data_IF_519766722630
#
_entry.id   IF_519766722630
#
_cell.length_a   1.000
_cell.length_b   1.000
_cell.length_c   1.000
_cell.angle_alpha   90.00
_cell.angle_beta   90.00
_cell.angle_gamma   90.00
#
_symmetry.space_group_name_H-M   'P 1'
#
loop_
_entity.id
_entity.type
_entity.pdbx_description
1 polymer ?
#
# COMPACT_ATOMS: atom_id res chain seq x y z
N UNK A 1 -10.56 25.81 -7.82
CA UNK A 1 -10.15 24.08 -8.41
C UNK A 1 -10.83 23.33 -9.48
N UNK A 2 -10.24 22.30 -10.11
CA UNK A 2 -10.74 21.91 -10.79
C UNK A 2 -11.88 21.11 -10.68
N UNK A 3 -12.92 20.71 -11.65
CA UNK A 3 -14.17 20.27 -10.44
C UNK A 3 -13.76 18.87 -9.96
N UNK A 4 -13.05 18.27 -10.20
CA UNK A 4 -12.80 16.59 -10.09
C UNK A 4 -11.29 16.47 -8.73
N UNK A 5 -11.02 17.72 -8.34
CA UNK A 5 -10.33 17.86 -7.16
C UNK A 5 -10.88 17.22 -5.75
N UNK A 6 -10.29 16.92 -5.32
CA UNK A 6 -10.57 16.31 -3.59
C UNK A 6 -9.62 17.51 -2.99
N UNK A 7 -10.12 18.06 -1.84
CA UNK A 7 -9.23 18.46 -0.32
C UNK A 7 -9.73 17.88 0.14
N UNK A 8 -8.44 17.38 1.17
CA UNK A 8 -7.93 17.40 2.36
C UNK A 8 -7.54 18.16 3.49
N UNK A 9 -7.73 17.47 4.52
CA UNK A 9 -6.83 19.07 5.51
C UNK A 9 -5.62 18.02 5.87
N UNK A 10 -4.61 18.76 6.13
CA UNK A 10 -3.11 18.55 6.22
C UNK A 10 -2.78 16.83 7.03
N UNK A 11 -3.97 16.80 8.05
CA UNK A 11 -3.98 15.58 8.66
C UNK A 11 -4.25 14.22 7.59
N UNK A 12 -5.57 14.48 7.01
CA UNK A 12 -5.59 13.66 5.93
C UNK A 12 -4.76 13.08 4.60
N UNK A 13 -4.20 13.84 4.52
CA UNK A 13 -3.40 13.77 4.06
C UNK A 13 -2.42 13.26 4.09
N UNK A 14 -2.01 13.37 5.08
CA UNK A 14 -0.54 12.61 5.94
C UNK A 14 -1.15 11.20 6.64
N UNK A 15 -2.48 11.44 6.60
CA UNK A 15 -2.57 9.73 6.85
C UNK A 15 -2.63 9.07 5.71
N UNK A 16 -3.06 9.72 4.51
CA UNK A 16 -3.25 9.17 3.09
C UNK A 16 -1.98 8.75 2.81
N UNK A 17 -0.98 9.50 2.85
CA UNK A 17 0.98 9.58 2.26
C UNK A 17 1.29 8.06 3.61
N UNK A 18 1.02 8.04 4.92
CA UNK A 18 1.05 7.07 5.30
C UNK A 18 0.85 5.56 4.72
N UNK A 19 -0.55 5.29 4.53
CA UNK A 19 -1.54 4.40 3.99
C UNK A 19 -0.62 4.10 2.75
N UNK A 20 -0.64 4.88 1.80
CA UNK A 20 0.41 4.69 0.71
C UNK A 20 2.28 3.75 0.91
N UNK A 21 2.20 4.61 1.64
CA UNK A 21 3.74 4.00 2.18
C UNK A 21 4.09 2.84 2.67
N UNK A 22 2.91 2.33 3.52
CA UNK A 22 3.03 1.40 3.76
C UNK A 22 2.39 0.00 2.72
N UNK A 23 1.46 0.22 1.59
CA UNK A 23 1.58 -0.04 0.64
C UNK A 23 2.93 -0.10 -0.55
N UNK A 24 3.38 0.88 -0.67
CA UNK A 24 4.98 0.79 -1.35
C UNK A 24 5.74 -0.49 -0.88
N UNK A 25 5.89 -0.28 0.68
CA UNK A 25 6.60 -1.23 1.22
C UNK A 25 6.53 -2.56 1.64
N UNK A 26 4.90 -2.84 1.28
CA UNK A 26 4.69 -4.31 1.35
C UNK A 26 4.85 -4.67 -0.27
N UNK A 27 4.65 -4.44 -0.85
CA UNK A 27 5.12 -4.35 -2.37
C UNK A 27 6.89 -4.64 -2.65
N UNK A 28 7.38 -3.99 -1.93
CA UNK A 28 9.09 -4.11 -1.97
C UNK A 28 9.32 -4.97 -1.21
N UNK A 29 8.71 -5.88 -0.29
CA UNK A 29 8.86 -7.22 0.20
C UNK A 29 8.54 -7.99 -0.29
N UNK A 30 7.91 -8.09 -1.22
CA UNK A 30 6.95 -9.07 -2.07
C UNK A 30 8.36 -8.94 -3.13
N UNK A 31 8.52 -7.93 -3.59
CA UNK A 31 10.28 -8.13 -4.67
C UNK A 31 11.45 -8.72 -3.95
N UNK A 32 11.58 -8.47 -3.12
CA UNK A 32 12.99 -9.05 -2.10
C UNK A 32 12.79 -10.03 -2.16
N UNK A 33 11.41 -11.19 -1.55
CA UNK A 33 11.27 -12.40 -1.67
C UNK A 33 11.11 -12.84 -2.28
N UNK A 34 10.60 -12.44 -4.15
CA UNK A 34 11.36 -13.56 -5.51
C UNK A 34 12.31 -13.41 -5.55
N UNK A 35 13.53 -11.94 -4.98
CA UNK A 35 14.62 -12.33 -5.63
C UNK A 35 15.17 -13.51 -4.52
N UNK A 36 15.25 -13.59 -3.75
CA UNK A 36 15.76 -14.12 -2.45
C UNK A 36 15.18 -15.73 -2.71
N UNK A 37 14.24 -16.14 -3.32
CA UNK A 37 13.59 -17.31 -4.05
C UNK A 37 12.91 -18.06 -2.50
N UNK A 38 12.23 -16.78 -2.08
CA UNK A 38 11.14 -17.26 -1.29
C UNK A 38 10.22 -18.45 -1.59
N UNK A 39 9.58 -19.39 -0.48
CA UNK A 39 8.69 -20.04 -1.04
C UNK A 39 7.39 -19.70 -1.18
N UNK A 40 6.36 -20.26 -2.06
CA UNK A 40 5.68 -20.04 -2.63
C UNK A 40 4.41 -19.51 -1.22
N UNK A 41 4.69 -20.48 0.26
CA UNK A 41 3.25 -19.89 1.20
C UNK A 41 4.08 -18.46 1.62
N UNK A 42 5.27 -18.13 1.70
CA UNK A 42 5.79 -17.05 1.87
C UNK A 42 5.24 -15.65 0.99
N UNK A 43 5.36 -16.36 -0.73
CA UNK A 43 5.18 -15.25 -1.28
C UNK A 43 3.52 -15.10 -1.35
N UNK A 44 2.82 -15.82 -1.24
CA UNK A 44 1.15 -15.93 -0.55
C UNK A 44 0.71 -15.36 0.39
N UNK A 45 1.66 -15.05 1.60
CA UNK A 45 1.57 -14.16 2.94
C UNK A 45 1.78 -12.74 2.67
N UNK A 46 2.56 -12.42 1.80
CA UNK A 46 3.29 -10.84 1.57
C UNK A 46 2.04 -10.80 0.60
N UNK A 47 1.72 -11.09 -0.27
CA UNK A 47 0.57 -10.93 -1.38
C UNK A 47 -0.42 -10.03 -0.59
N UNK A 48 -0.73 -11.56 0.44
CA UNK A 48 -1.84 -11.02 1.09
C UNK A 48 -1.73 -9.78 2.14
N UNK A 49 -0.61 -9.26 2.18
CA UNK A 49 -0.16 -8.32 3.34
C UNK A 49 -0.34 -7.10 2.06
N UNK A 50 0.57 -6.96 1.43
CA UNK A 50 0.36 -6.21 0.08
C UNK A 50 -1.56 -5.65 -0.06
N UNK A 51 -2.42 -6.54 -0.43
CA UNK A 51 -4.05 -6.37 -0.90
C UNK A 51 -4.38 -5.77 0.57
N UNK A 52 -3.83 -5.85 1.61
CA UNK A 52 -4.50 -5.59 2.93
C UNK A 52 -3.73 -4.33 2.83
N UNK A 53 -2.87 -3.72 3.23
CA UNK A 53 -2.25 -2.45 2.91
C UNK A 53 -2.66 -1.17 2.01
N UNK A 54 -2.93 -2.05 0.45
CA UNK A 54 -3.67 -1.33 -0.30
C UNK A 54 -5.29 -1.21 0.01
N UNK A 55 -5.91 -2.24 0.29
CA UNK A 55 -7.13 -1.75 0.76
C UNK A 55 -7.24 -1.05 1.91
N UNK A 56 -6.03 -0.57 2.91
CA UNK A 56 -6.50 0.57 3.70
C UNK A 56 -6.05 1.81 2.91
N UNK A 57 -5.42 2.17 1.77
CA UNK A 57 -4.68 2.92 1.41
C UNK A 57 -6.35 3.16 0.34
N UNK A 58 -6.60 2.60 -0.06
CA UNK A 58 -7.66 2.66 -1.43
C UNK A 58 -9.29 3.78 -0.71
N UNK A 59 -9.27 3.82 0.65
CA UNK A 59 -10.37 3.90 1.71
C UNK A 59 -10.46 5.44 1.49
N UNK A 60 -9.91 6.44 0.72
CA UNK A 60 -10.07 7.75 0.97
C UNK A 60 -10.99 8.37 -0.43
N UNK A 61 -12.18 7.59 -0.92
CA UNK A 61 -12.97 7.41 -1.48
C UNK A 61 -14.20 7.64 -0.91
#
# INVERSE_FOLDING_TARGET
MPADAVVLTADEATDLADRVYQARCAAEDVATAVEEGATHDELRQLCEELLRATKAADGWR
#
